data_IF_187965589954
#
_entry.id   IF_187965589954
#
_cell.length_a   1.000
_cell.length_b   1.000
_cell.length_c   1.000
_cell.angle_alpha   90.00
_cell.angle_beta   90.00
_cell.angle_gamma   90.00
#
_symmetry.space_group_name_H-M   'P 1'
#
loop_
_entity.id
_entity.type
_entity.pdbx_description
1 polymer ?
#
# COMPACT_ATOMS: atom_id res chain seq x y z
N UNK A 1 23.94 -12.35 -3.10
CA UNK A 1 22.65 -12.29 -4.01
C UNK A 1 21.70 -13.16 -3.65
N UNK A 2 21.19 -12.98 -2.97
CA UNK A 2 19.62 -13.88 -2.19
C UNK A 2 18.65 -14.18 -3.47
N UNK A 3 18.18 -15.01 -3.39
CA UNK A 3 16.50 -15.28 -4.31
C UNK A 3 15.94 -15.02 -3.60
N UNK A 4 14.61 -13.92 -3.68
CA UNK A 4 13.37 -13.88 -3.21
C UNK A 4 12.31 -13.99 -3.58
N UNK A 5 11.06 -13.49 -3.33
CA UNK A 5 9.59 -13.97 -3.53
C UNK A 5 9.58 -13.74 -5.22
N UNK A 6 8.95 -14.48 -5.90
CA UNK A 6 8.57 -14.66 -7.44
C UNK A 6 10.03 -14.64 -8.26
N UNK A 7 10.95 -15.30 -8.03
CA UNK A 7 12.50 -15.23 -8.59
C UNK A 7 13.19 -13.57 -8.22
N UNK A 8 12.53 -12.75 -7.72
CA UNK A 8 13.27 -11.35 -7.45
C UNK A 8 14.27 -11.30 -6.38
N UNK A 9 15.28 -10.60 -7.32
CA UNK A 9 16.89 -10.53 -6.48
C UNK A 9 17.49 -9.83 -4.92
N UNK A 10 17.46 -10.19 -4.25
CA UNK A 10 17.83 -9.56 -2.85
C UNK A 10 19.65 -8.97 -3.00
N UNK A 11 20.10 -7.91 -3.29
CA UNK A 11 21.25 -7.84 -3.26
C UNK A 11 21.45 -7.00 -1.46
N UNK A 12 22.26 -7.21 -1.27
CA UNK A 12 23.44 -7.09 0.42
C UNK A 12 23.95 -6.03 -0.11
N UNK A 13 24.02 -4.79 0.12
CA UNK A 13 25.49 -3.56 -0.68
C UNK A 13 25.75 -3.21 0.76
N UNK A 14 27.31 -3.26 0.90
CA UNK A 14 27.96 -2.42 1.80
C UNK A 14 28.50 -1.24 1.62
N UNK A 15 28.39 -0.51 0.72
CA UNK A 15 28.68 1.03 0.56
C UNK A 15 27.24 1.57 0.45
N UNK A 16 27.41 2.61 1.99
CA UNK A 16 26.56 2.59 1.77
C UNK A 16 26.73 4.31 3.13
N UNK A 17 26.26 5.25 3.02
CA UNK A 17 26.10 6.39 3.81
C UNK A 17 27.53 6.96 3.97
N UNK A 18 28.28 6.61 5.36
CA UNK A 18 29.68 7.35 5.11
C UNK A 18 30.60 6.32 4.51
N UNK A 19 30.46 5.22 4.15
CA UNK A 19 31.32 4.20 3.61
C UNK A 19 30.89 4.44 1.84
N UNK A 20 30.56 5.30 0.96
CA UNK A 20 30.42 5.57 -0.03
C UNK A 20 28.67 5.02 -0.74
N UNK A 21 29.00 5.12 -1.88
CA UNK A 21 27.95 5.05 -2.35
C UNK A 21 27.85 3.68 -3.73
N UNK A 22 26.84 3.02 -4.03
CA UNK A 22 26.87 2.28 -5.17
C UNK A 22 26.60 2.74 -6.50
N UNK A 23 26.70 4.09 -6.20
CA UNK A 23 26.65 4.48 -7.24
C UNK A 23 28.00 5.33 -8.15
N UNK A 24 28.73 5.01 -6.87
CA UNK A 24 30.41 6.08 -7.34
C UNK A 24 31.23 5.45 -8.36
N UNK A 25 30.86 3.88 -8.86
CA UNK A 25 31.44 3.52 -9.91
C UNK A 25 30.54 3.84 -11.34
N UNK A 26 29.88 4.59 -11.12
CA UNK A 26 29.00 4.69 -12.22
C UNK A 26 29.33 6.53 -13.15
N UNK A 27 29.07 7.23 -14.03
CA UNK A 27 29.17 8.10 -14.68
C UNK A 27 28.21 8.75 -14.62
N UNK A 28 27.89 10.14 -13.45
CA UNK A 28 26.69 10.97 -13.75
C UNK A 28 26.01 11.28 -14.99
N UNK A 29 24.90 11.34 -15.43
CA UNK A 29 23.81 12.01 -16.42
C UNK A 29 24.25 13.62 -16.24
N UNK A 30 24.50 14.00 -17.16
CA UNK A 30 24.86 15.84 -17.09
C UNK A 30 23.03 15.98 -16.74
N UNK A 31 22.94 17.30 -16.13
CA UNK A 31 21.57 17.71 -15.93
C UNK A 31 20.49 16.94 -14.85
N UNK A 32 20.98 15.85 -14.70
CA UNK A 32 19.92 14.91 -13.73
C UNK A 32 19.59 15.85 -12.71
N UNK A 33 20.01 16.57 -11.83
CA UNK A 33 19.33 17.51 -11.02
C UNK A 33 18.40 18.23 -10.90
N UNK A 34 18.69 19.00 -12.06
CA UNK A 34 17.26 19.73 -12.87
C UNK A 34 16.10 18.90 -13.37
N UNK A 35 16.83 17.76 -13.97
CA UNK A 35 15.18 16.54 -14.64
C UNK A 35 14.59 16.39 -13.22
N UNK A 36 15.41 15.84 -12.12
CA UNK A 36 15.11 15.38 -10.92
C UNK A 36 13.65 16.60 -10.14
N UNK A 37 14.76 18.01 -10.14
CA UNK A 37 13.29 18.95 -9.57
C UNK A 37 12.32 19.57 -10.03
N UNK A 38 12.69 19.25 -11.76
CA UNK A 38 11.59 19.56 -12.43
C UNK A 38 10.44 18.42 -12.52
N UNK A 39 10.81 17.24 -11.97
CA UNK A 39 9.73 16.03 -12.47
C UNK A 39 9.49 15.71 -11.04
N UNK A 40 10.02 15.87 -9.99
CA UNK A 40 9.30 15.63 -8.84
C UNK A 40 8.24 15.86 -8.47
N UNK A 41 7.37 15.24 -7.44
CA UNK A 41 5.84 15.49 -7.08
C UNK A 41 6.13 15.44 -5.54
N UNK A 42 6.98 15.41 -4.41
CA UNK A 42 6.77 15.33 -3.18
C UNK A 42 6.99 13.72 -2.72
N UNK A 43 7.36 12.88 -3.76
CA UNK A 43 7.73 11.36 -2.95
C UNK A 43 9.48 11.73 -2.54
N UNK A 44 9.41 10.90 -1.11
CA UNK A 44 10.13 10.81 -0.34
C UNK A 44 10.96 9.36 -0.22
N UNK A 45 10.16 8.16 0.26
CA UNK A 45 11.15 7.13 1.16
C UNK A 45 9.78 5.98 0.73
N UNK A 46 10.51 5.03 0.48
CA UNK A 46 9.84 3.48 0.01
C UNK A 46 9.59 3.18 1.40
N UNK A 47 8.06 3.43 1.55
CA UNK A 47 7.65 2.73 2.93
C UNK A 47 7.19 1.17 3.06
N UNK A 48 6.80 1.04 2.18
CA UNK A 48 6.94 -0.74 2.49
C UNK A 48 6.78 -1.61 0.51
N UNK A 49 6.59 -2.52 1.08
CA UNK A 49 6.62 -3.89 -0.36
C UNK A 49 5.72 -5.02 0.08
N UNK A 50 4.37 -5.08 -0.20
CA UNK A 50 3.40 -5.61 -0.03
C UNK A 50 3.56 -6.96 -0.92
N UNK A 51 3.80 -8.14 -0.52
CA UNK A 51 3.87 -9.46 -1.12
C UNK A 51 2.75 -10.31 -1.16
N UNK A 52 2.38 -10.86 -2.20
CA UNK A 52 1.21 -11.46 -2.12
C UNK A 52 1.65 -12.96 -2.71
N UNK A 53 1.37 -14.07 -1.70
CA UNK A 53 1.72 -15.33 -1.35
C UNK A 53 0.90 -16.07 -2.12
N UNK A 54 1.16 -17.37 -2.20
CA UNK A 54 0.49 -18.02 -2.71
C UNK A 54 -0.24 -19.10 -0.88
N UNK A 55 -1.49 -19.76 -0.99
CA UNK A 55 -2.18 -20.43 0.03
C UNK A 55 -0.96 -21.46 0.75
N UNK A 56 -1.07 -21.39 2.03
CA UNK A 56 0.14 -22.27 2.99
C UNK A 56 1.34 -21.47 3.08
N UNK A 57 1.68 -20.46 2.44
CA UNK A 57 3.24 -20.26 2.14
C UNK A 57 3.30 -18.87 2.51
N UNK A 58 2.54 -18.23 3.72
CA UNK A 58 3.15 -16.93 4.74
C UNK A 58 4.08 -17.42 5.39
N UNK A 59 3.58 -18.48 5.91
CA UNK A 59 4.88 -19.17 7.23
C UNK A 59 6.01 -19.20 6.36
N UNK A 60 6.09 -19.60 5.31
CA UNK A 60 7.35 -19.53 4.41
C UNK A 60 8.26 -18.73 4.23
N UNK A 61 7.08 -17.56 3.64
CA UNK A 61 8.52 -16.17 3.18
C UNK A 61 7.86 -15.05 4.66
N UNK A 62 7.50 -15.57 5.62
CA UNK A 62 8.01 -14.75 6.92
C UNK A 62 9.12 -15.30 7.62
N UNK A 63 8.84 -16.61 8.10
CA UNK A 63 10.26 -17.59 8.11
C UNK A 63 11.39 -17.15 7.28
N UNK A 64 11.75 -16.62 5.97
CA UNK A 64 12.40 -16.34 5.39
C UNK A 64 12.97 -14.81 6.04
N UNK A 65 12.25 -13.79 6.32
CA UNK A 65 12.72 -12.62 6.52
C UNK A 65 12.96 -12.63 7.78
N UNK A 66 12.38 -13.72 8.89
CA UNK A 66 12.85 -13.54 10.15
C UNK A 66 14.45 -14.21 10.25
N UNK A 67 14.52 -15.58 10.02
CA UNK A 67 15.72 -16.30 9.73
C UNK A 67 16.58 -15.64 8.98
N UNK A 68 16.89 -15.23 7.61
CA UNK A 68 17.89 -14.15 7.26
C UNK A 68 18.09 -12.96 7.53
N UNK A 69 17.01 -11.91 7.98
CA UNK A 69 17.39 -10.96 7.97
C UNK A 69 16.51 -9.96 9.35
N UNK A 70 16.71 -11.28 10.58
CA UNK A 70 15.98 -11.23 11.72
C UNK A 70 14.83 -9.88 12.02
N UNK A 71 13.95 -9.90 10.61
CA UNK A 71 12.56 -9.57 10.27
C UNK A 71 11.31 -10.25 11.98
N UNK A 72 10.94 -8.98 12.29
CA UNK A 72 9.68 -9.84 13.22
C UNK A 72 8.78 -9.17 12.88
N UNK A 73 7.32 -10.23 13.80
CA UNK A 73 6.12 -10.20 13.27
C UNK A 73 5.69 -8.87 13.70
N UNK A 74 5.52 -7.42 13.06
CA UNK A 74 4.81 -6.37 13.78
C UNK A 74 3.00 -6.37 13.88
N UNK A 75 2.60 -7.18 12.95
CA UNK A 75 0.75 -6.99 13.06
C UNK A 75 0.59 -8.06 12.36
N UNK A 76 -0.83 -9.35 12.94
CA UNK A 76 -1.19 -10.23 12.22
C UNK A 76 -2.42 -9.34 11.71
N UNK A 77 -3.05 -9.82 10.73
CA UNK A 77 -4.65 -9.50 10.50
C UNK A 77 -5.40 -11.09 9.92
N UNK A 78 -6.53 -11.46 10.07
CA UNK A 78 -7.75 -12.27 9.12
C UNK A 78 -8.66 -11.12 8.63
N UNK A 79 -8.81 -10.68 7.37
CA UNK A 79 -9.42 -9.77 6.96
C UNK A 79 -10.50 -10.52 6.42
N UNK A 80 -11.64 -10.46 6.47
CA UNK A 80 -12.69 -11.11 6.53
C UNK A 80 -14.32 -10.12 5.75
N UNK A 81 -14.14 -10.30 4.32
CA UNK A 81 -15.20 -9.38 3.48
C UNK A 81 -16.60 -10.39 3.48
N UNK A 82 -17.51 -10.18 2.28
CA UNK A 82 -18.20 -10.84 2.23
C UNK A 82 -18.53 -12.52 1.46
N UNK A 83 -17.80 -11.46 0.66
CA UNK A 83 -17.37 -12.65 -0.49
C UNK A 83 -15.65 -13.60 -0.14
N UNK A 84 -15.17 -12.69 0.08
CA UNK A 84 -13.78 -13.09 0.13
C UNK A 84 -12.74 -12.80 1.68
N UNK A 85 -11.77 -13.51 1.88
CA UNK A 85 -10.67 -13.15 2.94
C UNK A 85 -9.53 -12.92 3.06
N UNK A 86 -8.83 -12.28 3.85
CA UNK A 86 -7.04 -12.61 3.45
C UNK A 86 -6.31 -12.81 4.36
N UNK A 87 -5.38 -13.73 5.30
CA UNK A 87 -5.06 -13.15 6.15
C UNK A 87 -3.55 -12.17 5.67
N UNK A 88 -3.22 -11.27 6.19
CA UNK A 88 -1.76 -10.30 6.12
C UNK A 88 -1.29 -10.30 7.39
N UNK A 89 0.34 -10.60 7.41
CA UNK A 89 1.08 -10.38 8.46
C UNK A 89 2.21 -9.12 7.67
N UNK A 90 2.11 -8.38 8.48
CA UNK A 90 3.28 -6.94 8.68
C UNK A 90 4.83 -7.92 9.53
N UNK A 91 5.48 -7.77 8.14
CA UNK A 91 6.88 -8.03 8.79
C UNK A 91 8.11 -6.72 8.81
N UNK A 92 9.01 -6.41 10.11
CA UNK A 92 8.97 -5.31 10.03
C UNK A 92 11.02 -6.05 10.68
N UNK A 93 11.84 -4.94 9.96
CA UNK A 93 12.93 -4.94 9.83
C UNK A 93 13.55 -4.43 11.54
N UNK A 94 14.68 -4.83 12.23
CA UNK A 94 15.03 -4.64 13.77
C UNK A 94 15.18 -3.05 13.97
N UNK A 95 16.03 -2.23 12.66
CA UNK A 95 15.77 -1.08 12.72
C UNK A 95 14.45 -0.23 12.35
N UNK A 96 13.46 -0.83 11.80
CA UNK A 96 12.07 -0.41 11.57
C UNK A 96 11.77 0.08 10.30
N UNK A 97 13.13 0.16 9.62
CA UNK A 97 13.43 0.82 8.37
C UNK A 97 12.60 0.23 7.32
N UNK A 98 12.18 -0.67 7.27
CA UNK A 98 11.86 -1.89 5.98
C UNK A 98 10.79 -2.61 6.53
N UNK A 99 9.90 -2.60 5.99
CA UNK A 99 8.26 -3.20 6.33
C UNK A 99 7.85 -3.84 5.06
N UNK A 100 7.27 -5.56 5.12
CA UNK A 100 6.84 -5.94 4.23
C UNK A 100 5.81 -7.03 4.38
N UNK A 101 4.62 -5.87 4.34
CA UNK A 101 3.07 -7.23 4.42
C UNK A 101 3.37 -8.29 3.71
N UNK A 102 2.64 -9.43 4.26
CA UNK A 102 2.30 -10.35 3.11
C UNK A 102 0.66 -10.98 3.24
N UNK A 103 0.52 -10.98 2.17
CA UNK A 103 -0.90 -11.66 2.16
C UNK A 103 -1.48 -13.07 0.95
N UNK A 104 -2.09 -13.34 2.27
CA UNK A 104 -2.54 -14.89 1.80
C UNK A 104 -4.27 -14.95 1.88
N UNK A 105 -4.41 -15.33 0.31
CA UNK A 105 -5.96 -15.22 0.21
C UNK A 105 -6.02 -16.54 1.38
N UNK A 106 -7.76 -16.24 1.40
CA UNK A 106 -8.38 -17.93 1.97
C UNK A 106 -8.91 -18.23 1.22
N UNK A 107 -9.40 -17.69 0.33
CA UNK A 107 -10.63 -18.17 -0.99
C UNK A 107 -10.05 -18.04 -2.34
N UNK A 108 -10.38 -18.78 -3.42
CA UNK A 108 -9.88 -19.34 -4.59
C UNK A 108 -10.36 -18.12 -5.91
N UNK A 109 -11.29 -17.24 -5.53
CA UNK A 109 -11.73 -16.24 -6.27
C UNK A 109 -11.09 -14.72 -5.60
N UNK A 110 -10.41 -14.71 -5.09
CA UNK A 110 -10.16 -13.41 -4.41
C UNK A 110 -8.71 -13.13 -5.19
N UNK A 111 -8.78 -11.69 -4.79
CA UNK A 111 -8.06 -10.11 -5.82
C UNK A 111 -6.45 -10.69 -5.09
N UNK A 112 -6.19 -11.74 -4.46
CA UNK A 112 -4.80 -12.26 -4.41
C UNK A 112 -4.76 -13.58 -5.65
N UNK A 113 -5.48 -14.48 -5.50
CA UNK A 113 -5.69 -15.30 -6.51
C UNK A 113 -5.59 -14.81 -7.77
N UNK A 114 -6.17 -13.72 -7.87
CA UNK A 114 -5.91 -13.17 -9.32
C UNK A 114 -4.72 -12.58 -9.80
N UNK A 115 -3.90 -11.79 -8.80
CA UNK A 115 -2.56 -11.51 -8.65
C UNK A 115 -1.72 -12.50 -9.01
N UNK A 116 -1.89 -13.46 -8.48
CA UNK A 116 -0.65 -14.68 -8.57
C UNK A 116 -1.10 -15.48 -9.94
N UNK A 117 -2.63 -15.29 -10.27
CA UNK A 117 -2.70 -15.92 -11.44
C UNK A 117 -2.06 -14.65 -12.89
N UNK A 118 -2.23 -13.84 -12.92
CA UNK A 118 -1.89 -12.67 -13.82
C UNK A 118 -0.37 -12.71 -13.75
N UNK A 119 0.74 -12.54 -12.34
CA UNK A 119 1.85 -12.12 -12.17
C UNK A 119 2.74 -13.38 -12.59
N UNK A 120 1.99 -14.62 -12.97
CA UNK A 120 2.34 -15.95 -12.97
C UNK A 120 3.36 -16.74 -11.59
N UNK A 121 2.68 -16.02 -10.55
CA UNK A 121 3.47 -16.61 -9.69
C UNK A 121 3.27 -15.49 -7.84
N UNK A 122 3.76 -15.38 -7.27
CA UNK A 122 4.18 -14.77 -6.05
C UNK A 122 5.08 -13.87 -6.11
N UNK A 123 4.49 -13.11 -5.88
CA UNK A 123 5.34 -11.47 -5.95
C UNK A 123 5.06 -10.46 -5.30
N UNK A 124 5.85 -9.04 -5.59
CA UNK A 124 5.39 -7.41 -4.80
C UNK A 124 3.93 -7.56 -5.78
N UNK A 125 2.73 -7.47 -4.63
CA UNK A 125 1.71 -6.35 -5.48
C UNK A 125 2.20 -5.30 -5.50
N UNK A 126 2.67 -4.25 -4.57
CA UNK A 126 2.70 -2.94 -4.73
C UNK A 126 3.39 -2.37 -3.60
N UNK A 127 4.41 -1.00 -4.30
CA UNK A 127 5.52 -0.35 -3.89
C UNK A 127 4.67 0.62 -3.00
N UNK A 128 4.71 1.17 -2.05
CA UNK A 128 4.03 2.31 -1.12
C UNK A 128 5.34 3.00 -1.21
N UNK A 129 4.94 4.54 -1.14
CA UNK A 129 6.36 5.74 -1.05
C UNK A 129 5.41 6.40 -0.53
N UNK A 130 5.96 7.05 0.54
CA UNK A 130 5.66 8.28 1.07
C UNK A 130 5.28 9.53 0.13
N UNK A 131 5.02 10.77 1.08
CA UNK A 131 4.42 11.96 0.42
C UNK A 131 4.88 12.71 2.37
N UNK A 132 4.81 13.82 2.83
CA UNK A 132 4.51 15.12 2.91
C UNK A 132 2.73 15.63 2.83
N UNK A 133 2.59 15.51 2.09
CA UNK A 133 1.29 16.27 1.40
C UNK A 133 0.96 15.25 0.13
N UNK A 134 -0.03 14.58 0.50
CA UNK A 134 -0.59 13.33 0.07
C UNK A 134 -1.41 14.35 -1.17
N UNK A 135 -2.35 15.33 -1.11
CA UNK A 135 -2.83 16.19 -1.84
C UNK A 135 -1.88 16.52 -3.22
N UNK A 136 -1.24 17.68 -2.98
CA UNK A 136 -0.46 18.07 -3.41
C UNK A 136 0.06 17.41 -4.59
N UNK A 137 1.13 15.95 -4.13
CA UNK A 137 1.42 15.02 -4.68
C UNK A 137 0.58 14.30 -5.19
N UNK A 138 -0.73 13.74 -5.18
CA UNK A 138 -1.48 13.28 -6.40
C UNK A 138 -1.91 13.93 -7.11
N UNK A 139 -2.25 15.45 -7.23
CA UNK A 139 -2.57 16.57 -7.95
C UNK A 139 -1.55 16.43 -8.97
N UNK A 140 -0.39 16.66 -8.59
CA UNK A 140 0.60 16.82 -9.52
C UNK A 140 0.94 15.38 -10.47
N UNK A 141 0.98 14.15 -9.60
CA UNK A 141 0.79 13.08 -10.56
C UNK A 141 -0.46 12.89 -11.03
N UNK A 142 -1.40 13.45 -11.07
CA UNK A 142 -2.66 13.41 -12.29
C UNK A 142 -2.32 14.30 -13.03
N UNK A 143 -2.16 15.42 -12.67
CA UNK A 143 -1.62 16.41 -14.06
C UNK A 143 -0.32 16.03 -15.17
N UNK A 144 0.12 15.16 -14.68
CA UNK A 144 1.44 14.07 -15.36
C UNK A 144 0.70 12.64 -16.11
N UNK A 145 -0.59 12.59 -15.83
CA UNK A 145 -1.26 11.38 -16.51
C UNK A 145 -0.83 10.11 -15.70
N UNK A 146 -1.18 10.32 -14.45
CA UNK A 146 -0.76 8.80 -13.73
C UNK A 146 -2.53 8.84 -13.38
N UNK A 147 -2.90 7.27 -13.65
CA UNK A 147 -4.45 7.34 -13.33
C UNK A 147 -4.10 6.62 -11.78
N UNK A 148 -4.99 6.62 -11.09
CA UNK A 148 -5.60 5.94 -9.79
C UNK A 148 -6.91 5.36 -9.66
N UNK A 149 -6.90 4.61 -9.00
CA UNK A 149 -8.07 3.65 -9.00
C UNK A 149 -9.52 4.48 -8.06
N UNK A 150 -10.65 3.91 -8.73
CA UNK A 150 -11.55 4.63 -7.90
C UNK A 150 -12.09 4.34 -6.43
N UNK A 151 -12.84 5.23 -5.84
CA UNK A 151 -13.14 4.89 -4.72
C UNK A 151 -14.97 5.52 -4.81
N UNK A 152 -15.90 4.87 -3.98
CA UNK A 152 -16.90 4.58 -4.33
C UNK A 152 -17.46 5.79 -3.64
N UNK A 153 -18.84 6.92 -3.63
CA UNK A 153 -18.88 8.07 -2.99
C UNK A 153 -19.43 7.97 -1.99
N UNK A 154 -19.67 7.10 -1.59
CA UNK A 154 -20.46 6.50 -0.06
C UNK A 154 -19.47 6.31 0.52
N UNK A 155 -18.38 6.03 0.52
CA UNK A 155 -16.98 6.43 1.26
C UNK A 155 -16.59 7.53 1.96
N UNK A 156 -16.84 8.32 1.29
CA UNK A 156 -16.52 9.56 1.57
C UNK A 156 -17.86 10.65 2.19
N UNK A 157 -19.03 10.17 2.47
CA UNK A 157 -19.96 10.67 2.79
C UNK A 157 -20.10 9.70 4.34
N UNK A 158 -18.79 9.14 4.64
CA UNK A 158 -18.80 8.12 5.89
C UNK A 158 -17.68 8.54 6.65
N UNK A 159 -17.03 9.57 6.16
CA UNK A 159 -15.26 9.46 6.70
C UNK A 159 -15.75 10.33 8.38
N UNK A 160 -16.60 11.37 8.36
CA UNK A 160 -16.90 12.45 9.50
C UNK A 160 -17.47 11.30 10.47
N UNK A 161 -18.29 10.46 10.10
CA UNK A 161 -18.88 9.10 11.20
C UNK A 161 -18.27 8.81 11.48
N UNK A 162 -17.02 8.01 10.87
CA UNK A 162 -16.10 6.41 10.92
C UNK A 162 -14.95 7.42 11.50
N UNK A 163 -14.16 8.81 11.71
CA UNK A 163 -13.01 9.14 12.36
C UNK A 163 -13.94 10.77 12.50
N UNK A 164 -14.23 10.84 13.77
CA UNK A 164 -15.22 12.40 14.06
C UNK A 164 -13.78 13.11 14.24
N UNK A 165 -13.25 13.88 14.09
CA UNK A 165 -12.54 15.29 14.51
C UNK A 165 -10.88 15.32 13.49
N UNK A 166 -10.85 14.17 12.24
CA UNK A 166 -9.68 14.10 11.75
C UNK A 166 -9.02 14.95 11.37
N UNK A 167 -9.56 16.58 10.93
CA UNK A 167 -9.43 17.48 10.78
C UNK A 167 -9.20 17.48 9.06
N UNK A 168 -9.11 16.91 8.14
CA UNK A 168 -9.07 16.65 6.74
C UNK A 168 -10.52 17.23 6.00
N UNK A 169 -9.86 17.95 4.93
CA UNK A 169 -10.29 17.95 3.77
C UNK A 169 -11.20 16.88 2.78
N UNK A 170 -12.33 16.58 3.27
CA UNK A 170 -12.91 15.61 2.44
C UNK A 170 -13.86 15.77 1.03
N UNK A 171 -13.68 17.30 1.22
CA UNK A 171 -14.13 17.19 -0.19
C UNK A 171 -12.62 17.00 -1.22
N UNK A 172 -11.51 17.77 -0.86
CA UNK A 172 -10.32 17.37 -1.50
C UNK A 172 -10.06 15.79 -1.26
N UNK A 173 -10.16 15.42 -0.31
CA UNK A 173 -9.99 14.24 0.07
C UNK A 173 -10.53 13.27 -1.63
N UNK A 174 -12.38 13.42 -1.31
CA UNK A 174 -13.63 13.07 -2.56
C UNK A 174 -13.17 13.30 -3.97
N UNK A 175 -12.77 14.46 -3.98
CA UNK A 175 -11.88 15.04 -5.49
C UNK A 175 -10.85 13.82 -6.17
N UNK A 176 -9.96 13.46 -5.13
CA UNK A 176 -8.77 13.15 -5.55
C UNK A 176 -9.08 11.78 -5.30
N UNK A 177 -10.08 10.57 -4.89
CA UNK A 177 -10.13 9.35 -4.36
C UNK A 177 -8.99 9.20 -3.67
N UNK A 178 -8.57 10.22 -2.21
CA UNK A 178 -7.75 9.47 -1.04
C UNK A 178 -8.61 8.90 0.23
N UNK A 179 -8.02 7.73 0.54
CA UNK A 179 -8.51 7.09 1.80
C UNK A 179 -8.12 7.90 2.87
N UNK A 180 -8.79 7.47 3.95
CA UNK A 180 -8.50 7.97 5.60
C UNK A 180 -8.33 6.66 6.85
N UNK A 181 -7.43 6.30 7.69
CA UNK A 181 -7.29 5.25 8.33
C UNK A 181 -6.77 5.72 9.47
N UNK A 182 -7.27 5.13 10.73
CA UNK A 182 -6.89 5.78 11.82
C UNK A 182 -7.31 5.79 13.36
N UNK A 183 -7.02 6.72 14.01
CA UNK A 183 -7.90 7.18 15.47
C UNK A 183 -7.33 8.12 15.81
N UNK A 184 -7.88 8.81 16.98
CA UNK A 184 -7.18 9.79 17.83
C UNK A 184 -6.05 9.92 18.46
N UNK A 185 -6.44 8.45 18.91
CA UNK A 185 -5.15 7.79 19.86
C UNK A 185 -3.75 7.17 18.74
N UNK A 186 -4.24 6.69 17.62
CA UNK A 186 -2.73 5.99 16.81
C UNK A 186 -2.51 7.06 15.59
N UNK A 187 -3.50 8.26 15.45
CA UNK A 187 -2.76 8.92 14.44
C UNK A 187 -3.56 8.84 12.92
N UNK A 188 -3.35 9.43 12.14
CA UNK A 188 -4.16 9.26 10.61
C UNK A 188 -3.56 8.89 9.91
N UNK A 189 -3.63 7.76 8.44
CA UNK A 189 -3.02 7.44 7.47
C UNK A 189 -4.22 7.72 6.58
N UNK A 190 -3.25 8.79 5.59
CA UNK A 190 -4.01 8.91 4.19
C UNK A 190 -3.25 7.87 2.82
N UNK A 191 -4.08 7.56 2.35
CA UNK A 191 -3.62 6.19 1.08
C UNK A 191 -4.25 6.53 -0.33
N UNK A 192 -3.57 6.04 -1.37
CA UNK A 192 -3.96 6.11 -2.14
C UNK A 192 -3.42 5.04 -3.35
N UNK A 193 -4.11 4.51 -4.02
CA UNK A 193 -3.52 3.33 -5.37
C UNK A 193 -4.06 3.72 -6.33
N UNK A 194 -2.34 3.69 -7.68
CA UNK A 194 -2.68 3.45 -8.92
C UNK A 194 -3.53 2.88 -9.33
N UNK A 195 -3.86 2.64 -10.47
CA UNK A 195 -3.80 1.51 -11.95
C UNK A 195 -2.87 0.94 -11.50
N UNK A 196 -2.93 -0.53 -12.39
CA UNK A 196 -1.60 -1.00 -12.59
C UNK A 196 -0.89 -0.90 -13.80
N UNK A 197 0.41 -0.82 -13.42
CA UNK A 197 2.13 -0.03 -13.82
C UNK A 197 2.38 -0.98 -14.15
N UNK A 198 2.95 -2.20 -14.11
CA UNK A 198 3.87 -3.21 -14.33
C UNK A 198 2.95 -4.22 -14.49
N UNK A 199 1.97 -4.95 -15.54
CA UNK A 199 1.63 -6.19 -15.52
C UNK A 199 0.78 -5.56 -13.89
N UNK A 200 0.23 -6.45 -13.05
CA UNK A 200 -0.64 -6.50 -12.14
C UNK A 200 -0.10 -5.61 -11.03
N UNK A 201 1.16 -4.86 -11.00
CA UNK A 201 1.89 -4.37 -10.34
C UNK A 201 1.56 -3.01 -10.11
N UNK A 202 1.03 -2.29 -9.09
CA UNK A 202 0.43 -0.90 -8.87
C UNK A 202 1.42 -0.14 -8.09
N UNK A 203 1.29 1.34 -7.56
CA UNK A 203 1.93 1.75 -5.78
C UNK A 203 0.68 2.30 -5.52
N UNK A 204 0.83 2.58 -4.38
CA UNK A 204 0.47 2.97 -2.98
C UNK A 204 0.85 5.02 -2.86
N UNK A 205 0.46 5.69 -2.52
CA UNK A 205 0.86 7.11 -2.39
C UNK A 205 0.55 7.05 -1.22
N UNK A 206 1.50 7.46 0.31
CA UNK A 206 0.90 7.23 1.74
C UNK A 206 1.28 8.71 2.21
N UNK A 207 0.62 9.09 3.49
CA UNK A 207 0.88 9.95 3.99
C UNK A 207 0.72 9.91 5.46
N UNK A 208 1.92 9.52 6.69
CA UNK A 208 1.57 9.09 8.03
C UNK A 208 1.36 10.18 9.15
N UNK A 209 0.43 10.52 9.42
CA UNK A 209 0.43 11.62 10.12
C UNK A 209 -0.04 10.80 11.33
N UNK A 210 1.18 10.21 12.23
CA UNK A 210 1.21 9.36 13.31
C UNK A 210 0.89 8.21 13.17
N UNK A 211 0.43 7.51 12.28
CA UNK A 211 -0.13 5.87 12.22
C UNK A 211 1.07 5.03 11.68
N UNK A 212 1.48 4.21 12.01
CA UNK A 212 2.49 3.50 11.76
C UNK A 212 1.56 2.14 11.18
N UNK A 213 0.31 2.29 10.97
CA UNK A 213 -0.66 0.89 10.37
C UNK A 213 -0.70 0.82 8.90
N UNK A 214 -1.13 0.05 7.81
CA UNK A 214 -0.90 -0.22 6.65
C UNK A 214 -2.25 0.24 6.22
N UNK A 215 -3.76 0.64 6.47
CA UNK A 215 -4.54 1.06 6.00
C UNK A 215 -6.14 0.35 6.32
N UNK A 216 -5.73 -0.75 7.29
CA UNK A 216 -6.53 -1.82 7.58
C UNK A 216 -8.01 -1.34 7.33
N UNK A 217 -7.98 -0.02 8.50
CA UNK A 217 -9.84 -0.13 8.97
C UNK A 217 -10.17 0.58 7.18
N UNK A 218 -9.48 1.17 6.29
CA UNK A 218 -9.86 1.14 4.85
C UNK A 218 -10.44 -0.18 4.05
N UNK A 219 -10.18 -1.53 4.48
CA UNK A 219 -10.53 -2.42 3.93
C UNK A 219 -12.36 -2.64 3.90
N UNK A 220 -12.43 -2.43 5.57
CA UNK A 220 -13.95 -2.66 6.26
C UNK A 220 -14.46 -1.51 5.89
N UNK A 221 -14.22 -0.32 5.86
CA UNK A 221 -15.24 1.19 5.42
C UNK A 221 -15.26 0.91 3.96
N UNK A 222 -14.24 0.29 2.83
CA UNK A 222 -14.70 0.49 1.72
C UNK A 222 -16.20 -0.48 1.75
N UNK A 223 -15.70 -1.76 2.02
CA UNK A 223 -16.68 -3.07 2.27
C UNK A 223 -18.02 -2.57 2.61
N UNK A 224 -18.29 -0.93 3.52
CA UNK A 224 -19.68 -0.88 4.22
C UNK A 224 -20.34 -0.04 3.34
N UNK A 225 -19.09 1.17 2.63
CA UNK A 225 -19.63 1.69 1.69
C UNK A 225 -20.30 1.67 0.23
N UNK A 226 -19.68 0.06 0.14
CA UNK A 226 -20.28 -0.60 -1.34
C UNK A 226 -21.33 -1.07 -0.79
N UNK A 227 -21.65 -1.46 0.12
CA UNK A 227 -23.08 -2.15 0.84
C UNK A 227 -24.39 -1.08 1.02
N UNK A 228 -24.25 -0.11 1.67
CA UNK A 228 -24.86 1.31 1.49
C UNK A 228 -24.97 1.68 0.25
N UNK A 229 -24.09 1.78 -0.83
CA UNK A 229 -24.77 2.08 -2.21
C UNK A 229 -25.59 1.10 -2.50
N UNK A 230 -25.24 -0.40 -2.25
CA UNK A 230 -26.11 -1.19 -2.96
C UNK A 230 -27.46 -1.49 -2.22
N UNK A 231 -27.72 -1.18 -1.21
CA UNK A 231 -29.02 -0.70 -0.53
C UNK A 231 -29.63 0.05 -0.72
N UNK A 232 -29.42 1.67 -1.37
CA UNK A 232 -29.55 2.43 -1.80
C UNK A 232 -29.56 2.29 -3.46
N UNK A 233 -29.56 1.57 -4.35
CA UNK A 233 -29.61 1.13 -5.67
C UNK A 233 -31.05 0.38 -5.46
N UNK A 234 -31.22 -0.36 -4.28
CA UNK A 234 -32.20 -1.48 -3.97
C UNK A 234 -31.69 -3.01 -4.75
N UNK A 235 -30.53 -3.22 -4.65
CA UNK A 235 -29.70 -4.38 -5.16
C UNK A 235 -29.74 -5.14 -3.28
N UNK A 236 -29.40 -4.62 -2.45
CA UNK A 236 -29.68 -5.17 -1.28
C UNK A 236 -31.16 -4.66 -0.91
N UNK A 237 -32.11 -5.50 -0.07
CA UNK A 237 -33.15 -5.39 0.90
C UNK A 237 -32.65 -5.58 2.02
N UNK A 238 -32.70 -4.38 3.00
CA UNK A 238 -32.98 -4.81 4.27
C UNK A 238 -34.22 -4.89 5.28
N UNK A 239 -34.38 -6.14 5.85
CA UNK A 239 -35.86 -6.14 6.63
C UNK A 239 -35.28 -4.60 7.26
N UNK A 240 -37.25 -3.37 7.50
CA UNK A 240 -37.40 -3.04 8.60
C UNK A 240 -37.31 -3.57 10.03
#
# INVERSE_FOLDING_TARGET
VLQGIGGSLLYVIDQYGETGSLYDAWDEIEGWEEAERKNSVGLEILDHLTHNVRRGEMRTWSGFYNSVFNFEEQKYFDIKGKATGLFSQAMIAPDRAIRIPLNESQDENSQIEEFIRRYNGEGIQHIALTTENIFETVEAMRARGVEFQDTIETYFELIDKRLPGHGEDVERMRKNRILIDGSDEEGLLLQIFTQDTFGPIFFEIIQRKGNEGFGNGNFQALFDSIELDQIRRGVIKVDA
#
